data_IF_102598457185
#
_entry.id   IF_102598457185
#
_cell.length_a   1.000
_cell.length_b   1.000
_cell.length_c   1.000
_cell.angle_alpha   90.00
_cell.angle_beta   90.00
_cell.angle_gamma   90.00
#
_symmetry.space_group_name_H-M   'P 1'
#
loop_
_entity.id
_entity.type
_entity.pdbx_description
1 polymer ?
#
# COMPACT_ATOMS: atom_id res chain seq x y z
N UNK A 1 32.90 0.46 -45.21
CA UNK A 1 32.08 1.44 -44.52
C UNK A 1 30.72 0.75 -43.63
N UNK A 2 29.90 -0.36 -44.50
CA UNK A 2 28.56 -1.04 -44.08
C UNK A 2 29.30 -1.98 -42.94
N UNK A 3 30.58 -2.43 -43.05
CA UNK A 3 30.67 -3.78 -41.97
C UNK A 3 31.53 -3.02 -40.54
N UNK A 4 31.66 -1.54 -40.70
CA UNK A 4 31.58 -0.66 -40.08
C UNK A 4 31.03 -0.44 -39.23
N UNK A 5 29.87 0.16 -39.67
CA UNK A 5 28.62 0.39 -39.28
C UNK A 5 28.22 -0.97 -38.50
N UNK A 6 28.03 -2.35 -39.10
CA UNK A 6 27.43 -3.06 -38.60
C UNK A 6 28.48 -3.92 -36.89
N UNK A 7 29.73 -3.16 -37.47
CA UNK A 7 30.16 -3.69 -36.18
C UNK A 7 30.14 -2.40 -34.73
N UNK A 8 29.73 -1.66 -35.20
CA UNK A 8 29.65 -0.33 -34.20
C UNK A 8 28.06 -0.08 -33.71
N UNK A 9 26.87 -0.62 -34.57
CA UNK A 9 25.36 -1.17 -34.05
C UNK A 9 25.64 -2.55 -32.89
N UNK A 10 26.54 -3.65 -33.69
CA UNK A 10 26.44 -4.92 -32.84
C UNK A 10 27.23 -4.28 -31.20
N UNK A 11 28.33 -3.48 -31.03
CA UNK A 11 28.62 -3.28 -30.05
C UNK A 11 27.64 -1.97 -28.98
N UNK A 12 26.82 -1.33 -30.13
CA UNK A 12 25.73 -0.48 -29.09
C UNK A 12 24.58 -1.19 -28.64
N UNK A 13 24.31 -2.88 -29.83
CA UNK A 13 23.16 -3.53 -29.15
C UNK A 13 23.58 -4.24 -27.72
N UNK A 14 24.68 -4.53 -27.87
CA UNK A 14 25.56 -5.32 -26.73
C UNK A 14 25.85 -4.49 -24.85
N UNK A 15 26.31 -3.59 -25.36
CA UNK A 15 25.75 -2.24 -24.55
C UNK A 15 24.43 -1.58 -23.83
N UNK A 16 23.57 -1.63 -24.97
CA UNK A 16 21.95 -1.58 -24.52
C UNK A 16 21.70 -3.06 -23.90
N UNK A 17 21.80 -4.27 -24.51
CA UNK A 17 21.42 -5.43 -23.24
C UNK A 17 22.22 -5.05 -22.07
N UNK A 18 23.31 -4.92 -22.10
CA UNK A 18 23.81 -4.97 -20.42
C UNK A 18 23.38 -4.11 -19.81
N UNK A 19 23.21 -2.27 -20.15
CA UNK A 19 22.55 -1.61 -19.27
C UNK A 19 20.87 -1.96 -19.13
N UNK A 20 20.22 -2.67 -19.60
CA UNK A 20 19.12 -2.88 -19.72
C UNK A 20 18.58 -4.06 -18.40
N UNK A 21 19.85 -4.73 -18.77
CA UNK A 21 20.01 -6.06 -17.46
C UNK A 21 20.13 -5.37 -15.99
N UNK A 22 20.83 -4.01 -15.92
CA UNK A 22 21.42 -3.58 -14.82
C UNK A 22 20.05 -2.79 -14.61
N UNK A 23 20.05 -2.09 -15.41
CA UNK A 23 18.25 -1.22 -15.45
C UNK A 23 16.65 -1.93 -15.09
N UNK A 24 17.17 -3.07 -14.89
CA UNK A 24 16.15 -4.20 -14.04
C UNK A 24 15.68 -3.71 -12.91
N UNK A 25 14.19 -2.84 -12.56
CA UNK A 25 14.32 -2.29 -11.28
C UNK A 25 13.96 -3.77 -10.60
N UNK A 26 14.68 -3.65 -9.39
CA UNK A 26 14.90 -4.46 -8.21
C UNK A 26 13.27 -4.24 -7.94
N UNK A 27 12.43 -5.34 -7.53
CA UNK A 27 11.03 -5.12 -6.99
C UNK A 27 11.10 -4.82 -5.58
N UNK A 28 12.17 -3.96 -4.76
CA UNK A 28 12.13 -3.42 -3.75
C UNK A 28 13.64 -2.57 -4.25
N UNK A 29 12.90 -1.06 -3.60
CA UNK A 29 14.23 -0.43 -3.76
C UNK A 29 15.42 -1.16 -2.64
N UNK A 30 16.59 -0.84 -2.65
CA UNK A 30 17.23 -0.97 -1.73
C UNK A 30 17.11 0.04 -0.35
N UNK A 31 17.22 -0.20 0.58
CA UNK A 31 17.20 1.14 1.67
C UNK A 31 18.14 1.92 1.47
N UNK A 32 19.17 1.75 0.91
CA UNK A 32 19.95 3.16 0.59
C UNK A 32 19.52 3.81 -0.17
N UNK A 33 18.49 3.49 -1.14
CA UNK A 33 18.22 4.27 -2.62
C UNK A 33 16.93 5.66 -2.06
N UNK A 34 17.73 6.82 -1.73
CA UNK A 34 16.49 7.54 -1.57
C UNK A 34 15.95 8.23 -2.77
N UNK A 35 15.69 7.57 -3.54
CA UNK A 35 15.42 7.57 -4.82
C UNK A 35 14.21 8.24 -5.40
N UNK A 36 12.97 8.36 -4.56
CA UNK A 36 11.26 9.13 -4.34
C UNK A 36 11.78 10.51 -3.71
N UNK A 37 12.26 10.43 -2.85
CA UNK A 37 12.82 11.83 -2.29
C UNK A 37 13.64 12.52 -3.21
N UNK A 38 14.94 12.11 -3.88
CA UNK A 38 15.68 12.85 -5.24
C UNK A 38 14.90 13.06 -6.30
N UNK A 39 13.53 12.35 -6.20
CA UNK A 39 12.80 12.63 -7.74
C UNK A 39 11.85 13.94 -6.92
N UNK A 40 10.81 14.28 -6.01
CA UNK A 40 10.39 15.39 -4.93
C UNK A 40 11.27 16.07 -5.21
N UNK A 41 12.46 16.33 -4.57
CA UNK A 41 13.22 17.22 -4.86
C UNK A 41 13.89 18.23 -6.04
N UNK A 42 13.54 17.26 -6.95
CA UNK A 42 14.29 17.47 -8.41
C UNK A 42 13.04 18.17 -9.03
N UNK A 43 11.48 18.03 -8.35
CA UNK A 43 10.28 18.47 -8.93
C UNK A 43 10.31 19.83 -8.09
N UNK A 44 11.22 20.32 -6.90
CA UNK A 44 10.88 21.43 -6.36
C UNK A 44 9.88 21.15 -5.52
N UNK A 45 9.26 19.72 -5.18
CA UNK A 45 8.10 19.55 -4.14
C UNK A 45 8.63 19.52 -2.62
N UNK A 46 7.41 20.91 -2.17
CA UNK A 46 7.64 20.38 -0.58
C UNK A 46 6.63 20.12 0.00
N UNK A 47 6.38 18.93 0.50
CA UNK A 47 5.02 18.09 0.63
C UNK A 47 5.92 16.79 0.85
N UNK A 48 4.09 16.09 1.25
CA UNK A 48 4.38 14.24 1.43
C UNK A 48 4.01 13.93 0.08
N UNK A 49 4.40 13.36 -0.33
CA UNK A 49 3.98 12.31 -1.27
C UNK A 49 4.08 10.61 -0.78
N UNK A 50 2.79 10.09 -1.22
CA UNK A 50 3.05 8.51 -1.22
C UNK A 50 2.28 7.81 -2.23
N UNK A 51 2.44 6.31 -2.76
CA UNK A 51 2.28 6.19 -3.34
C UNK A 51 2.11 4.71 -3.72
N UNK A 52 1.50 3.92 -3.98
CA UNK A 52 1.44 2.44 -4.00
C UNK A 52 0.97 1.57 -5.52
N UNK A 53 1.61 0.27 -5.34
CA UNK A 53 0.86 -0.58 -6.47
C UNK A 53 0.19 -1.78 -5.92
N UNK A 54 -0.97 -2.23 -5.49
CA UNK A 54 -1.38 -3.24 -4.96
C UNK A 54 -2.17 -3.85 -5.43
N UNK A 55 -1.66 -5.57 -5.82
CA UNK A 55 -3.17 -6.64 -6.26
C UNK A 55 -4.02 -7.04 -5.10
N UNK A 56 -5.45 -6.30 -5.35
CA UNK A 56 -6.24 -6.84 -4.91
C UNK A 56 -7.11 -7.91 -5.06
N UNK A 57 -7.42 -9.23 -4.21
CA UNK A 57 -7.69 -10.47 -4.95
C UNK A 57 -9.01 -10.15 -5.70
N UNK A 58 -10.06 -9.14 -6.09
CA UNK A 58 -11.27 -9.18 -6.35
C UNK A 58 -11.52 -8.36 -7.14
N UNK A 59 -10.41 -7.79 -8.23
CA UNK A 59 -10.49 -7.45 -9.48
C UNK A 59 -8.91 -6.82 -10.24
N UNK A 60 -7.99 -6.99 -9.97
CA UNK A 60 -6.32 -6.61 -10.04
C UNK A 60 -6.04 -5.63 -9.15
N UNK A 61 -4.87 -4.92 -10.52
CA UNK A 61 -3.76 -3.97 -9.52
C UNK A 61 -4.39 -2.69 -9.62
N UNK A 62 -4.48 -2.15 -8.06
CA UNK A 62 -4.86 -0.83 -7.71
C UNK A 62 -3.48 0.02 -8.30
N UNK A 63 -3.50 0.91 -8.86
CA UNK A 63 -2.30 2.19 -8.65
C UNK A 63 -2.85 3.22 -8.44
N UNK A 64 -2.43 3.93 -7.10
CA UNK A 64 -2.70 4.98 -6.39
C UNK A 64 -1.45 5.92 -6.07
N UNK A 65 -1.76 7.15 -5.74
CA UNK A 65 -0.63 8.18 -5.77
C UNK A 65 -1.74 9.26 -4.87
N UNK A 66 -0.43 9.63 -3.74
CA UNK A 66 -1.70 11.17 -3.45
C UNK A 66 -0.14 11.91 -2.42
N UNK A 67 -0.20 13.05 -2.91
CA UNK A 67 0.45 13.93 -2.13
C UNK A 67 -0.23 15.28 -1.82
N UNK A 68 0.59 15.98 -0.98
CA UNK A 68 -0.30 17.38 -0.34
C UNK A 68 1.46 18.25 -0.23
N UNK A 69 1.15 19.32 -0.72
CA UNK A 69 2.15 20.27 0.01
C UNK A 69 2.23 20.44 1.29
N UNK A 70 3.53 21.06 1.93
CA UNK A 70 3.72 21.15 3.46
C UNK A 70 2.42 21.87 4.18
N UNK A 71 2.56 23.32 3.45
CA UNK A 71 1.33 24.59 3.43
C UNK A 71 0.32 24.03 3.83
N UNK A 72 -0.33 22.97 2.66
CA UNK A 72 -1.67 22.16 2.96
C UNK A 72 -2.21 21.88 3.91
N UNK A 73 -0.96 20.56 4.48
CA UNK A 73 -1.41 19.82 5.62
C UNK A 73 -1.60 20.93 6.71
N UNK A 74 -0.62 21.73 6.90
CA UNK A 74 -0.90 23.03 8.12
C UNK A 74 -2.14 23.51 8.34
N UNK A 75 -2.88 23.85 6.97
CA UNK A 75 -3.95 24.44 7.46
C UNK A 75 -5.34 23.88 7.35
N UNK A 76 -5.27 22.76 7.24
CA UNK A 76 -6.25 21.53 7.44
C UNK A 76 -6.25 21.18 8.94
N UNK A 77 -7.86 21.17 9.31
CA UNK A 77 -8.58 20.73 10.43
C UNK A 77 -8.19 18.78 10.45
N UNK A 78 -7.39 18.56 11.03
CA UNK A 78 -7.20 17.55 11.57
C UNK A 78 -7.67 16.70 12.36
N UNK A 79 -8.85 17.77 12.94
CA UNK A 79 -9.58 16.62 13.97
C UNK A 79 -10.45 15.42 13.26
N UNK A 80 -10.83 16.21 12.27
CA UNK A 80 -11.29 15.22 11.09
C UNK A 80 -10.84 13.71 10.58
N UNK A 81 -9.44 14.43 10.87
CA UNK A 81 -8.86 12.69 10.46
C UNK A 81 -9.04 11.41 12.08
N UNK A 82 -9.45 12.24 13.43
CA UNK A 82 -9.28 11.61 14.50
C UNK A 82 -10.39 10.44 14.75
N UNK A 83 -11.50 10.66 14.26
CA UNK A 83 -12.51 9.17 13.97
C UNK A 83 -12.15 7.97 12.77
N UNK A 84 -11.44 8.49 11.86
CA UNK A 84 -10.85 7.74 11.18
C UNK A 84 -9.79 6.88 11.50
N UNK A 85 -8.58 7.45 11.93
CA UNK A 85 -7.48 7.19 12.74
C UNK A 85 -7.33 5.98 13.72
N UNK A 86 -9.09 6.80 15.02
CA UNK A 86 -9.28 6.01 15.92
C UNK A 86 -9.78 4.80 15.24
N UNK A 87 -10.81 4.66 14.44
CA UNK A 87 -10.69 3.20 13.75
C UNK A 87 -10.15 1.77 13.63
N UNK A 88 -8.81 2.38 13.39
CA UNK A 88 -7.46 2.16 13.32
C UNK A 88 -6.81 1.32 14.29
N UNK A 89 -7.06 1.75 15.72
CA UNK A 89 -6.61 1.93 16.99
C UNK A 89 -6.93 0.85 18.19
N UNK A 90 -7.06 -0.86 17.10
CA UNK A 90 -7.71 -1.83 18.21
C UNK A 90 -7.58 -2.73 17.55
N UNK A 91 -7.12 -4.09 18.03
CA UNK A 91 -6.38 -4.88 17.35
C UNK A 91 -7.29 -5.87 16.55
N UNK A 92 -8.38 -6.05 16.78
CA UNK A 92 -9.78 -6.77 16.37
C UNK A 92 -10.04 -6.41 15.51
N UNK A 93 -10.27 -5.10 14.96
CA UNK A 93 -10.18 -4.43 13.47
C UNK A 93 -9.13 -4.02 12.68
N UNK A 94 -7.84 -4.43 13.13
CA UNK A 94 -6.13 -4.41 12.21
C UNK A 94 -7.20 -5.82 11.74
N UNK A 95 -6.80 -6.95 12.70
CA UNK A 95 -7.08 -8.25 12.39
C UNK A 95 -8.21 -8.55 10.90
N UNK A 96 -9.15 -7.82 11.41
CA UNK A 96 -10.29 -7.76 9.98
C UNK A 96 -9.83 -7.53 8.90
N UNK A 97 -9.26 -5.99 8.72
CA UNK A 97 -8.90 -5.26 7.81
C UNK A 97 -7.72 -6.28 7.13
N UNK A 98 -6.91 -7.18 7.99
CA UNK A 98 -5.99 -7.98 7.41
C UNK A 98 -6.66 -9.25 6.61
N UNK A 99 -7.47 -9.95 7.69
CA UNK A 99 -8.27 -11.13 6.82
C UNK A 99 -8.82 -10.50 5.17
N UNK A 100 -9.70 -9.37 5.48
CA UNK A 100 -10.44 -8.72 4.02
C UNK A 100 -9.43 -8.40 3.30
N UNK A 101 -8.46 -8.00 3.85
CA UNK A 101 -7.43 -7.64 2.50
C UNK A 101 -6.53 -8.70 1.74
N UNK A 102 -6.46 -10.32 2.33
CA UNK A 102 -6.38 -11.84 2.41
C UNK A 102 -7.13 -12.25 1.36
N UNK A 103 -8.74 -11.69 1.15
CA UNK A 103 -9.71 -12.13 0.49
C UNK A 103 -10.80 -13.04 2.08
N UNK A 104 -10.70 -13.08 2.74
CA UNK A 104 -12.11 -13.53 3.87
C UNK A 104 -13.34 -12.40 3.89
N UNK A 105 -13.70 -12.40 2.97
CA UNK A 105 -14.90 -11.49 2.82
C UNK A 105 -16.54 -11.29 3.35
N UNK A 106 -16.79 -12.71 3.73
CA UNK A 106 -17.71 -13.17 4.39
C UNK A 106 -17.88 -13.03 6.07
N UNK A 107 -18.97 -12.46 6.45
CA UNK A 107 -19.37 -12.57 8.03
C UNK A 107 -18.81 -13.87 8.70
N UNK A 108 -19.27 -14.71 8.25
CA UNK A 108 -19.17 -16.45 8.79
C UNK A 108 -17.88 -16.81 8.65
N UNK A 109 -16.83 -16.48 7.88
CA UNK A 109 -15.42 -17.00 7.90
C UNK A 109 -15.10 -16.25 8.58
N UNK A 110 -15.56 -14.61 8.96
CA UNK A 110 -14.83 -13.89 9.67
C UNK A 110 -15.03 -14.01 11.23
N UNK A 111 -16.19 -14.70 11.25
CA UNK A 111 -16.46 -15.36 13.00
C UNK A 111 -15.63 -16.14 13.28
N UNK A 112 -15.20 -17.11 12.12
CA UNK A 112 -14.51 -18.14 12.53
C UNK A 112 -12.93 -17.87 13.51
N UNK A 113 -12.64 -16.57 13.10
CA UNK A 113 -11.37 -15.57 13.71
C UNK A 113 -11.60 -15.98 15.44
N UNK A 114 -11.32 -16.88 15.61
CA UNK A 114 -11.37 -16.69 17.64
C UNK A 114 -10.96 -15.63 17.95
N UNK A 115 -10.03 -14.60 17.77
CA UNK A 115 -9.56 -13.64 18.14
C UNK A 115 -10.29 -12.38 17.94
N UNK A 116 -12.15 -12.55 17.55
CA UNK A 116 -12.67 -11.06 17.50
C UNK A 116 -13.70 -11.36 18.21
N UNK A 117 -13.09 -11.84 19.18
CA UNK A 117 -14.37 -11.78 20.57
C UNK A 117 -16.24 -12.58 19.83
N UNK A 118 -16.89 -12.13 20.83
CA UNK A 118 -17.96 -12.42 20.95
C UNK A 118 -18.88 -12.05 19.10
N UNK A 119 -19.86 -12.57 18.37
CA UNK A 119 -20.55 -12.52 17.36
C UNK A 119 -21.24 -11.02 17.63
N UNK A 120 -21.33 -10.45 18.96
CA UNK A 120 -21.38 -8.71 19.04
C UNK A 120 -20.59 -7.61 18.66
N UNK A 121 -19.52 -8.47 19.01
CA UNK A 121 -18.11 -7.68 19.25
C UNK A 121 -17.85 -7.38 18.11
N UNK A 122 -18.01 -8.85 16.82
CA UNK A 122 -17.82 -8.58 15.26
C UNK A 122 -18.97 -7.87 14.13
N UNK A 123 -19.85 -7.53 15.08
CA UNK A 123 -21.07 -6.71 14.28
C UNK A 123 -20.75 -5.46 14.58
N UNK A 124 -20.28 -4.98 15.89
CA UNK A 124 -20.12 -3.50 16.33
C UNK A 124 -18.50 -3.00 15.63
N UNK A 125 -17.65 -4.10 15.32
CA UNK A 125 -16.42 -3.90 14.74
C UNK A 125 -16.44 -3.41 13.27
N UNK A 126 -17.25 -4.34 12.74
CA UNK A 126 -18.13 -3.83 11.03
C UNK A 126 -18.39 -2.71 10.77
N UNK A 127 -19.35 -2.46 11.95
CA UNK A 127 -20.13 -1.36 11.80
C UNK A 127 -19.33 -0.30 11.54
N UNK A 128 -18.28 0.10 13.01
CA UNK A 128 -17.42 1.27 13.27
C UNK A 128 -16.53 1.04 11.87
N UNK A 129 -15.52 -0.17 11.21
CA UNK A 129 -15.43 0.64 10.14
C UNK A 129 -15.84 0.60 8.77
N UNK A 130 -16.92 0.49 8.87
CA UNK A 130 -17.67 0.73 8.08
C UNK A 130 -18.46 2.29 7.88
N UNK A 131 -18.84 2.98 8.94
CA UNK A 131 -18.98 4.09 9.43
C UNK A 131 -17.53 4.70 9.20
N UNK A 132 -16.22 4.57 9.30
CA UNK A 132 -15.42 5.40 8.90
C UNK A 132 -14.83 5.36 7.86
N UNK A 133 -15.45 4.19 7.06
CA UNK A 133 -14.90 4.03 5.53
C UNK A 133 -13.83 3.11 5.01
N UNK A 134 -13.40 2.12 6.33
CA UNK A 134 -12.59 1.65 5.81
C UNK A 134 -13.01 0.26 5.43
N UNK A 135 -14.12 0.00 6.03
CA UNK A 135 -15.54 -1.08 4.80
C UNK A 135 -16.29 -0.58 4.13
N UNK A 136 -16.38 -0.56 3.09
CA UNK A 136 -17.66 -1.01 2.20
C UNK A 136 -18.68 -2.51 2.43
N UNK A 137 -19.75 -2.37 2.89
CA UNK A 137 -20.76 -3.32 2.16
C UNK A 137 -20.73 -3.84 0.65
N UNK A 138 -20.52 -5.33 0.75
CA UNK A 138 -20.43 -5.87 -0.62
C UNK A 138 -21.34 -7.11 -1.13
N UNK A 139 -22.55 -7.29 -0.26
CA UNK A 139 -23.30 -7.93 -0.33
C UNK A 139 -23.66 -8.24 0.57
N UNK A 140 -24.60 -9.66 0.92
CA UNK A 140 -25.72 -9.92 2.27
C UNK A 140 -24.20 -10.26 2.89
N UNK A 141 -24.21 -9.76 3.88
CA UNK A 141 -22.91 -10.63 5.25
C UNK A 141 -21.37 -10.68 4.33
N UNK A 142 -21.35 -9.92 3.63
CA UNK A 142 -19.93 -9.69 2.60
C UNK A 142 -19.25 -8.06 2.92
N UNK A 143 -17.96 -7.91 3.17
CA UNK A 143 -17.30 -6.68 3.28
C UNK A 143 -15.94 -6.76 2.30
N UNK A 144 -15.82 -5.70 2.15
CA UNK A 144 -14.39 -5.06 1.48
C UNK A 144 -14.19 -3.86 1.63
N UNK A 145 -12.22 -3.87 1.68
CA UNK A 145 -11.44 -2.04 1.63
C UNK A 145 -11.99 -1.76 0.18
N UNK A 146 -12.44 -0.79 0.26
CA UNK A 146 -12.90 -0.01 -0.93
C UNK A 146 -11.30 0.56 -1.83
N UNK A 147 -10.83 0.15 -2.87
CA UNK A 147 -9.73 0.18 -3.42
C UNK A 147 -9.00 1.11 -3.19
N UNK A 148 -9.48 2.70 -3.34
CA UNK A 148 -8.85 3.80 -2.96
C UNK A 148 -8.64 3.64 -1.39
N UNK A 149 -8.90 3.09 -0.30
CA UNK A 149 -8.26 2.59 0.55
C UNK A 149 -7.23 1.78 1.02
N UNK A 150 -7.04 1.14 0.03
CA UNK A 150 -6.03 0.05 -0.19
C UNK A 150 -4.97 0.58 0.32
N UNK A 151 -3.99 1.29 -0.46
CA UNK A 151 -2.84 1.75 -0.46
C UNK A 151 -2.59 2.82 1.13
N UNK A 152 -3.88 3.41 1.27
CA UNK A 152 -3.83 4.68 2.13
C UNK A 152 -3.21 3.48 3.43
N UNK A 153 -4.27 2.71 3.52
CA UNK A 153 -4.30 1.58 4.89
C UNK A 153 -2.92 1.14 5.14
N UNK A 154 -2.53 0.77 4.35
CA UNK A 154 -1.01 0.30 4.03
C UNK A 154 0.07 0.88 4.38
N UNK A 155 0.07 1.89 4.40
CA UNK A 155 0.67 3.39 3.94
C UNK A 155 1.04 3.62 5.42
N UNK A 156 -0.64 4.19 6.24
CA UNK A 156 -0.64 4.33 7.88
C UNK A 156 -0.17 3.29 8.58
N UNK A 157 -0.17 1.97 8.77
CA UNK A 157 0.79 0.83 9.13
C UNK A 157 2.04 0.43 8.67
N UNK A 158 2.41 0.65 7.76
CA UNK A 158 3.71 0.89 7.28
C UNK A 158 4.74 2.19 8.18
N UNK A 159 4.17 3.39 7.95
CA UNK A 159 4.57 4.79 9.14
C UNK A 159 4.52 4.43 10.91
N UNK A 160 3.89 3.51 11.10
CA UNK A 160 3.80 2.78 12.60
C UNK A 160 5.30 2.10 12.61
N UNK A 161 6.05 1.86 11.59
CA UNK A 161 7.41 1.16 11.90
C UNK A 161 7.24 -0.02 12.71
N UNK A 162 5.71 -0.69 13.16
CA UNK A 162 5.92 -1.88 13.71
C UNK A 162 6.02 -3.11 13.07
N UNK A 163 5.41 -2.71 11.96
CA UNK A 163 5.72 -4.20 10.73
C UNK A 163 6.82 -3.92 9.99
N UNK A 164 7.64 -4.23 10.79
CA UNK A 164 9.38 -4.65 10.21
C UNK A 164 9.44 -6.07 9.89
N UNK A 165 9.65 -6.17 8.45
CA UNK A 165 10.54 -7.48 8.30
C UNK A 165 10.99 -7.78 9.10
N UNK A 166 10.93 -8.94 9.72
CA UNK A 166 12.41 -9.79 10.55
C UNK A 166 13.41 -9.98 9.44
N UNK A 167 15.15 -9.91 9.54
CA UNK A 167 15.63 -10.59 8.57
C UNK A 167 15.18 -11.41 8.21
N UNK A 168 15.25 -12.06 7.19
CA UNK A 168 15.08 -13.92 6.92
C UNK A 168 16.65 -14.39 7.50
N UNK A 169 16.47 -15.09 8.60
CA UNK A 169 17.58 -15.79 8.93
C UNK A 169 17.85 -16.99 8.43
N UNK A 170 19.13 -16.81 7.25
CA UNK A 170 19.74 -17.40 6.40
C UNK A 170 19.17 -18.74 5.72
N UNK A 171 19.14 -18.14 4.73
CA UNK A 171 19.56 -19.69 3.36
C UNK A 171 20.81 -19.82 2.50
#
# INVERSE_FOLDING_TARGET
>A
MEKELAHRVHLLEERMAALERQARPSPVPSGDTLWALQHLQEQGFDGVLFTGQVNVPEGGTVAWQYGLPTQTFLVQDWDAASPILAALGSPPRLRLLRAILGGQTRNADLAQLGELGSTGQLYHHLRELVSTGWLKPAGRGIHRVPAERVVPLLVILAATEALHPQPEEGA
#
